data_IF_707661852220
#
_entry.id   IF_707661852220
#
_cell.length_a   1.000
_cell.length_b   1.000
_cell.length_c   1.000
_cell.angle_alpha   90.00
_cell.angle_beta   90.00
_cell.angle_gamma   90.00
#
_symmetry.space_group_name_H-M   'P 1'
#
loop_
_entity.id
_entity.type
_entity.pdbx_description
1 polymer ?
#
# COMPACT_ATOMS: atom_id res chain seq x y z
N UNK A 1 -12.61 -3.82 4.13
CA UNK A 1 -11.87 -3.31 3.44
C UNK A 1 -11.81 -2.07 4.35
N UNK A 2 -11.40 -2.36 5.90
CA UNK A 2 -11.43 -1.25 6.87
C UNK A 2 -10.03 -0.32 6.45
N UNK A 3 -10.75 1.20 6.32
CA UNK A 3 -9.99 2.15 6.01
C UNK A 3 -10.08 2.84 6.86
N UNK A 4 -8.71 3.07 7.06
CA UNK A 4 -7.61 3.73 8.54
C UNK A 4 -7.79 4.79 8.50
N UNK A 5 -7.55 5.56 7.40
CA UNK A 5 -7.83 6.94 7.65
C UNK A 5 -7.97 7.67 6.14
N UNK A 6 -8.69 8.89 5.92
CA UNK A 6 -8.99 9.42 5.03
C UNK A 6 -8.46 11.24 5.25
N UNK A 7 -7.12 11.71 4.48
CA UNK A 7 -7.05 12.95 4.30
C UNK A 7 -6.46 13.46 2.63
N UNK A 8 -7.16 14.91 2.98
CA UNK A 8 -8.14 15.89 1.99
C UNK A 8 -8.45 14.92 0.70
N UNK A 9 -8.09 14.56 -0.30
CA UNK A 9 -8.28 13.93 -1.24
C UNK A 9 -8.02 12.38 -1.45
N UNK A 10 -7.21 12.32 -0.26
CA UNK A 10 -6.47 10.52 -0.14
C UNK A 10 -7.51 9.59 0.50
N UNK A 11 -7.16 8.33 0.55
CA UNK A 11 -7.88 7.50 1.27
C UNK A 11 -6.26 6.48 1.25
N UNK A 12 -6.12 6.19 2.26
CA UNK A 12 -4.72 5.21 3.25
C UNK A 12 -5.60 4.11 3.92
N UNK A 13 -5.67 3.01 3.34
CA UNK A 13 -6.01 1.76 3.50
C UNK A 13 -4.98 0.48 3.49
N UNK A 14 -5.70 -0.51 4.14
CA UNK A 14 -5.28 -2.29 3.85
C UNK A 14 -6.14 -2.69 2.82
N UNK A 15 -5.38 -3.36 1.94
CA UNK A 15 -6.47 -4.47 0.94
C UNK A 15 -5.46 -5.78 0.78
N UNK A 16 -6.02 -6.69 1.01
CA UNK A 16 -5.98 -8.01 1.51
C UNK A 16 -6.21 -9.04 0.01
N UNK A 17 -5.46 -10.24 0.26
CA UNK A 17 -5.09 -11.01 -1.27
C UNK A 17 -4.80 -10.40 -2.62
N UNK A 18 -3.69 -9.98 -2.41
CA UNK A 18 -3.31 -8.99 -4.03
C UNK A 18 -2.14 -10.17 -3.97
N UNK A 19 -2.41 -10.35 -5.25
CA UNK A 19 -1.28 -10.90 -6.34
C UNK A 19 -1.43 -12.78 -5.67
N UNK A 20 -0.91 -13.66 -6.54
CA UNK A 20 -0.30 -14.90 -6.22
C UNK A 20 1.54 -15.23 -7.01
N UNK A 21 2.41 -15.25 -6.05
CA UNK A 21 2.74 -15.57 -4.67
C UNK A 21 2.08 -14.12 -3.83
N UNK A 22 1.11 -14.44 -2.73
CA UNK A 22 0.94 -13.58 -1.97
C UNK A 22 1.93 -12.35 -1.61
N UNK A 23 1.26 -10.33 -1.63
CA UNK A 23 1.98 -9.68 -1.25
C UNK A 23 2.40 -9.74 0.04
N UNK A 24 3.79 -9.18 0.66
CA UNK A 24 3.69 -8.75 2.22
C UNK A 24 2.87 -7.68 2.59
N UNK A 25 2.65 -7.80 4.10
CA UNK A 25 1.76 -6.51 4.10
C UNK A 25 2.50 -4.81 4.35
N UNK A 26 1.29 -4.31 3.70
CA UNK A 26 1.52 -2.91 3.26
C UNK A 26 0.16 -2.06 3.50
N UNK A 27 0.31 -1.23 2.69
CA UNK A 27 -0.70 0.01 2.90
C UNK A 27 -1.02 0.68 1.66
N UNK A 28 -1.97 1.10 1.21
CA UNK A 28 -2.31 1.66 -0.18
C UNK A 28 -2.66 3.23 0.19
N UNK A 29 -2.43 4.19 -0.80
CA UNK A 29 -2.42 5.66 -0.61
C UNK A 29 -3.58 5.61 -2.60
N UNK A 30 -4.42 6.00 -2.06
CA UNK A 30 -5.18 6.45 -3.35
C UNK A 30 -6.12 7.57 -3.29
N UNK A 31 -6.08 8.31 -4.54
CA UNK A 31 -6.89 9.87 -4.99
C UNK A 31 -8.48 9.37 -4.62
N UNK A 32 -9.20 9.78 -3.94
CA UNK A 32 -10.66 9.32 -4.10
C UNK A 32 -11.15 7.70 -3.15
N UNK A 33 -11.38 7.06 -4.29
CA UNK A 33 -11.89 5.49 -3.68
C UNK A 33 -10.37 4.73 -4.13
N UNK A 34 -10.22 3.49 -3.17
CA UNK A 34 -9.36 2.63 -3.71
C UNK A 34 -9.60 2.12 -5.30
N UNK A 35 -8.43 1.81 -5.34
CA UNK A 35 -8.19 1.23 -6.39
C UNK A 35 -6.95 0.27 -6.93
N UNK A 36 -7.02 -0.30 -7.93
CA UNK A 36 -5.46 -1.46 -7.87
C UNK A 36 -4.45 -0.88 -7.95
N UNK A 37 -4.10 0.30 -8.61
CA UNK A 37 -2.99 0.55 -9.25
C UNK A 37 -2.65 1.99 -8.19
N UNK A 38 -3.40 1.75 -6.76
CA UNK A 38 -2.88 2.81 -5.75
C UNK A 38 -1.13 2.39 -5.27
N UNK A 39 -0.63 3.73 -4.51
CA UNK A 39 0.41 4.00 -4.27
C UNK A 39 0.73 3.45 -3.01
N UNK A 40 2.15 2.22 -2.70
CA UNK A 40 1.95 0.84 -1.97
C UNK A 40 3.07 1.50 -1.00
N UNK A 41 2.92 1.59 0.13
CA UNK A 41 3.78 1.48 1.59
C UNK A 41 3.75 0.75 2.04
N UNK A 42 5.28 -0.28 1.92
CA UNK A 42 5.15 -1.14 2.63
C UNK A 42 6.13 -1.12 3.89
N UNK A 43 5.33 -2.02 4.71
CA UNK A 43 6.02 -2.29 6.21
C UNK A 43 7.10 -3.25 6.06
N UNK A 44 8.32 -3.10 6.56
CA UNK A 44 9.18 -4.19 6.61
C UNK A 44 9.31 -4.53 8.24
N UNK A 45 10.23 -6.01 8.42
CA UNK A 45 10.45 -6.29 9.42
C UNK A 45 11.21 -5.69 10.80
N UNK A 46 11.28 -4.60 10.24
CA UNK A 46 12.37 -3.70 11.32
C UNK A 46 11.48 -2.68 11.60
N UNK A 47 10.26 -2.74 11.45
CA UNK A 47 9.10 -1.54 11.82
C UNK A 47 9.30 -0.46 10.66
N UNK A 48 10.17 0.54 9.72
CA UNK A 48 9.80 0.87 8.95
C UNK A 48 9.26 0.90 7.51
N UNK A 49 9.54 1.95 7.08
CA UNK A 49 8.19 1.64 5.54
C UNK A 49 9.20 2.29 4.75
N UNK A 50 9.22 1.61 3.24
CA UNK A 50 9.85 1.66 1.87
C UNK A 50 8.56 2.18 0.88
N UNK A 51 8.94 3.59 0.29
CA UNK A 51 7.62 3.72 -1.00
C UNK A 51 8.51 2.75 -2.17
N UNK A 52 8.38 1.89 -2.95
CA UNK A 52 8.38 1.71 -3.96
C UNK A 52 8.14 2.22 -5.37
N UNK A 53 8.91 3.00 -6.00
CA UNK A 53 9.15 3.49 -7.53
C UNK A 53 8.90 2.39 -8.20
N UNK A 54 8.48 2.32 -9.42
CA UNK A 54 8.36 1.35 -10.12
C UNK A 54 9.20 1.18 -10.95
N UNK A 55 10.49 -0.15 -11.12
CA UNK A 55 11.73 -0.01 -11.94
C UNK A 55 12.69 -0.71 -10.61
N UNK A 56 12.84 -0.69 -9.06
CA UNK A 56 13.72 -1.11 -8.64
C UNK A 56 13.20 -2.39 -7.69
N UNK A 57 14.25 -2.82 -8.10
CA UNK A 57 14.39 -4.16 -6.49
C UNK A 57 14.57 -3.69 -5.19
N UNK A 58 13.91 -3.69 -4.06
CA UNK A 58 14.50 -3.82 -2.77
C UNK A 58 14.96 -4.82 -2.51
N UNK A 59 16.40 -4.55 -2.48
CA UNK A 59 17.11 -6.16 -1.56
C UNK A 59 17.07 -6.30 -0.65
#
# INVERSE_FOLDING_TARGET
MPQIFRIVPYSIYFWSNESDPLEPIHVHISEGRATSNATKIWITSTGKTVIKVLGENPG
#
